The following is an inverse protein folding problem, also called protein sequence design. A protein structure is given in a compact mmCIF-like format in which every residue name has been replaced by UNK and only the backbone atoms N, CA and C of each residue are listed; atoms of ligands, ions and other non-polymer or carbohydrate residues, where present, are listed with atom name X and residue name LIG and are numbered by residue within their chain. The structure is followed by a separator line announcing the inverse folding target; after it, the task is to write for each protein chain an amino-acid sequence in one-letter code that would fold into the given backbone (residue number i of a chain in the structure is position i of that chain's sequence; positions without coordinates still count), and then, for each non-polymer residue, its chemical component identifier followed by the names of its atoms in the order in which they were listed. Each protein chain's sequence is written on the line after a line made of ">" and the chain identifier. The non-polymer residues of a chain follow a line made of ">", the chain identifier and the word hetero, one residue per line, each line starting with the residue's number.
data_IF_497163861994
#
_entry.id   IF_497163861994
#
_cell.length_a   1.000
_cell.length_b   1.000
_cell.length_c   1.000
_cell.angle_alpha   90.00
_cell.angle_beta   90.00
_cell.angle_gamma   90.00
#
_symmetry.space_group_name_H-M   'P 1'
#
loop_
_entity.id
_entity.type
_entity.pdbx_description
1 polymer ?
#
# COMPACT_ATOMS: atom_id res chain seq x y z
N UNK A 1 -7.93 -9.35 1.00
CA UNK A 1 -8.95 -10.04 0.61
C UNK A 1 -10.47 -9.39 0.36
N UNK A 2 -10.66 -9.79 -0.88
CA UNK A 2 -11.70 -8.87 -1.39
C UNK A 2 -12.56 -9.99 -1.11
N UNK A 3 -14.46 -9.11 -0.96
CA UNK A 3 -15.64 -9.97 -0.32
C UNK A 3 -16.68 -8.95 -1.16
N UNK A 4 -17.34 -9.62 -2.49
CA UNK A 4 -18.17 -8.85 -2.91
C UNK A 4 -19.19 -7.67 -2.08
N UNK A 5 -19.39 -7.37 -0.99
CA UNK A 5 -19.61 -7.03 0.21
C UNK A 5 -19.91 -4.89 -0.34
N UNK A 6 -20.83 -4.51 0.00
CA UNK A 6 -21.49 -3.17 0.16
C UNK A 6 -19.85 -2.12 -0.74
N UNK A 7 -19.03 -2.01 0.43
CA UNK A 7 -17.88 -0.95 -0.43
C UNK A 7 -17.21 -1.16 -1.70
N UNK A 8 -17.42 -2.54 -2.25
CA UNK A 8 -16.78 -2.74 -3.64
C UNK A 8 -17.83 -2.56 -4.48
N UNK A 9 -18.55 -3.50 -4.00
CA UNK A 9 -20.71 -3.22 -4.28
C UNK A 9 -20.94 -1.71 -4.78
N UNK A 10 -20.87 -1.18 -3.84
CA UNK A 10 -21.25 0.59 -4.75
C UNK A 10 -20.54 1.14 -5.38
N UNK A 11 -19.11 0.75 -5.62
CA UNK A 11 -18.27 1.66 -6.86
C UNK A 11 -18.20 0.91 -7.90
N UNK A 12 -18.25 -0.19 -8.09
CA UNK A 12 -17.96 -1.14 -9.09
C UNK A 12 -19.57 -1.55 -9.83
N UNK A 13 -20.51 -1.62 -9.00
CA UNK A 13 -21.91 -1.82 -8.90
C UNK A 13 -22.41 -0.64 -10.42
N UNK A 14 -22.25 0.50 -10.27
CA UNK A 14 -22.80 1.36 -11.80
C UNK A 14 -22.26 1.25 -12.66
N UNK A 15 -21.12 0.46 -13.02
CA UNK A 15 -19.99 0.45 -13.85
C UNK A 15 -20.23 -1.05 -14.76
N UNK A 16 -20.92 -1.82 -14.15
CA UNK A 16 -21.29 -3.36 -14.78
C UNK A 16 -20.78 -4.40 -15.26
N UNK A 17 -19.51 -4.35 -14.22
CA UNK A 17 -18.81 -5.02 -14.09
C UNK A 17 -18.39 -6.75 -13.64
N UNK A 18 -18.20 -7.21 -14.02
CA UNK A 18 -18.16 -9.32 -13.32
C UNK A 18 -17.77 -8.52 -11.76
N UNK A 19 -18.12 -8.65 -10.66
CA UNK A 19 -17.93 -8.51 -9.47
C UNK A 19 -16.86 -9.69 -9.04
N UNK A 20 -17.74 -10.93 -9.48
CA UNK A 20 -17.32 -11.94 -8.91
C UNK A 20 -16.20 -12.33 -9.68
N UNK A 21 -15.72 -12.10 -10.92
CA UNK A 21 -14.46 -12.36 -11.40
C UNK A 21 -13.37 -11.50 -11.08
N UNK A 22 -13.65 -10.43 -10.66
CA UNK A 22 -12.77 -9.41 -10.02
C UNK A 22 -12.49 -10.00 -8.27
N UNK A 23 -12.92 -10.59 -7.86
CA UNK A 23 -12.80 -10.62 -6.70
C UNK A 23 -12.02 -12.14 -6.36
N UNK A 24 -12.32 -13.06 -7.34
CA UNK A 24 -11.33 -13.98 -7.57
C UNK A 24 -10.48 -14.01 -8.35
N UNK A 25 -10.12 -13.00 -8.98
CA UNK A 25 -8.73 -12.73 -9.92
C UNK A 25 -7.71 -11.92 -8.56
N UNK A 26 -8.66 -11.08 -8.43
CA UNK A 26 -7.90 -10.07 -7.10
C UNK A 26 -7.52 -10.85 -5.85
N UNK A 27 -8.37 -11.99 -5.36
CA UNK A 27 -7.92 -12.89 -4.25
C UNK A 27 -6.63 -14.10 -4.68
N UNK A 28 -7.01 -14.56 -5.67
CA UNK A 28 -5.53 -15.02 -6.30
C UNK A 28 -4.50 -14.98 -6.57
N UNK A 29 -4.39 -13.07 -6.49
CA UNK A 29 -2.39 -12.67 -7.39
C UNK A 29 -2.50 -11.96 -5.64
N UNK A 30 -3.69 -11.56 -4.68
CA UNK A 30 -3.28 -11.68 -3.25
C UNK A 30 -3.23 -12.47 -2.28
N UNK A 31 -3.11 -13.59 -3.00
CA UNK A 31 -3.01 -14.89 -2.29
C UNK A 31 -1.51 -15.30 -1.37
N UNK A 32 -0.33 -14.79 -2.08
CA UNK A 32 0.95 -14.41 -1.01
C UNK A 32 1.25 -13.33 -0.33
N UNK A 33 0.15 -11.85 -0.40
CA UNK A 33 0.34 -11.35 0.61
C UNK A 33 -1.00 -10.69 1.59
N UNK A 34 -1.60 -12.11 1.92
CA UNK A 34 -2.61 -12.42 2.64
C UNK A 34 -2.32 -11.93 4.21
N UNK A 35 -3.61 -10.46 4.49
CA UNK A 35 -2.77 -9.70 5.73
C UNK A 35 -2.03 -8.14 5.26
N UNK A 36 -1.95 -8.01 3.98
CA UNK A 36 -1.14 -6.55 3.83
C UNK A 36 -2.56 -5.76 3.63
N UNK A 37 -2.67 -4.82 3.27
CA UNK A 37 -3.49 -3.93 2.38
C UNK A 37 -2.92 -3.39 1.23
N UNK A 38 -3.35 -4.12 -0.18
CA UNK A 38 -2.90 -3.98 -1.64
C UNK A 38 -3.96 -2.73 -2.47
N UNK A 39 -3.26 -2.01 -2.49
CA UNK A 39 -4.16 -0.85 -3.45
C UNK A 39 -4.17 -1.64 -4.94
N UNK A 40 -5.40 -1.66 -5.28
CA UNK A 40 -5.56 -1.84 -6.98
C UNK A 40 -6.46 -0.48 -7.42
N UNK A 41 -5.57 -0.57 -8.62
CA UNK A 41 -6.43 0.40 -9.86
C UNK A 41 -7.13 -0.42 -10.58
N UNK A 42 -8.34 0.14 -11.05
CA UNK A 42 -9.45 -0.70 -11.94
C UNK A 42 -9.38 0.30 -13.31
N UNK A 43 -8.91 -0.17 -14.36
CA UNK A 43 -9.27 0.47 -15.65
C UNK A 43 -10.65 -0.17 -15.84
N UNK A 44 -11.46 0.40 -16.69
CA UNK A 44 -13.12 0.16 -16.78
C UNK A 44 -13.35 0.78 -18.85
N UNK A 45 -13.15 -0.55 -19.46
CA UNK A 45 -13.72 -0.14 -20.97
C UNK A 45 -14.87 -0.12 -21.10
N UNK A 46 -15.22 0.48 -22.14
CA UNK A 46 -16.51 1.09 -22.67
C UNK A 46 -17.60 -0.40 -23.23
N UNK A 47 -16.97 -1.91 -23.49
CA UNK A 47 -17.16 -2.83 -23.42
C UNK A 47 -17.47 -2.99 -22.16
N UNK A 48 -17.69 -3.15 -21.01
CA UNK A 48 -17.60 -3.18 -19.83
C UNK A 48 -16.43 -4.68 -19.50
N UNK A 49 -15.41 -4.88 -20.28
CA UNK A 49 -14.25 -5.15 -19.81
C UNK A 49 -13.34 -4.39 -18.92
N UNK A 50 -12.76 -5.13 -17.94
CA UNK A 50 -11.89 -4.43 -16.93
C UNK A 50 -10.36 -4.80 -16.99
N UNK A 51 -9.30 -4.11 -16.71
CA UNK A 51 -8.03 -4.54 -16.55
C UNK A 51 -7.74 -3.84 -14.87
N UNK A 52 -6.75 -4.79 -13.94
CA UNK A 52 -6.65 -4.33 -13.17
C UNK A 52 -5.15 -4.54 -12.51
N UNK A 53 -4.61 -3.56 -11.95
CA UNK A 53 -3.11 -3.64 -11.70
C UNK A 53 -3.20 -3.69 -10.30
N UNK A 54 -2.88 -4.39 -9.58
CA UNK A 54 -2.01 -4.46 -8.40
C UNK A 54 -0.91 -3.77 -8.01
N UNK A 55 -0.75 -2.32 -7.06
CA UNK A 55 0.17 -1.91 -6.55
C UNK A 55 1.10 -2.20 -5.20
N UNK A 56 2.13 -2.36 -5.13
CA UNK A 56 2.52 -2.34 -3.54
C UNK A 56 2.02 -2.06 -2.54
N UNK A 57 1.78 -2.26 -1.37
CA UNK A 57 1.46 -1.70 -0.17
C UNK A 57 1.89 -0.34 -0.01
N UNK A 58 0.95 0.61 1.00
CA UNK A 58 1.35 2.01 0.98
C UNK A 58 2.51 1.56 2.05
N UNK A 59 3.31 3.01 1.53
CA UNK A 59 4.72 2.94 2.55
C UNK A 59 4.38 3.27 3.84
N UNK A 60 3.34 3.98 4.28
CA UNK A 60 2.55 3.86 5.53
C UNK A 60 2.27 2.88 6.13
N UNK A 61 1.35 1.65 5.55
CA UNK A 61 1.09 0.67 6.53
C UNK A 61 2.64 -0.47 6.19
N UNK A 62 3.77 -0.27 5.68
CA UNK A 62 4.87 -1.21 5.50
C UNK A 62 5.36 -0.69 7.01
N UNK A 63 5.38 0.55 7.01
CA UNK A 63 6.19 1.18 8.42
C UNK A 63 5.37 1.17 9.70
N UNK A 64 4.31 0.73 9.57
CA UNK A 64 3.09 0.32 10.55
C UNK A 64 3.53 -0.98 10.96
N UNK A 65 3.97 -1.92 9.63
CA UNK A 65 3.89 -3.16 10.11
C UNK A 65 5.39 -3.07 10.58
N UNK A 66 6.63 -2.61 10.44
CA UNK A 66 7.72 -2.97 10.52
C UNK A 66 8.00 -2.93 12.01
N UNK A 67 7.09 -1.24 12.50
CA UNK A 67 7.73 -0.69 13.76
C UNK A 67 5.97 -0.96 15.09
N UNK A 68 5.34 -2.22 14.21
CA UNK A 68 4.16 -2.73 14.81
C UNK A 68 3.20 -1.54 15.46
N UNK A 69 3.00 -0.78 14.65
CA UNK A 69 2.33 0.28 15.15
C UNK A 69 0.27 0.52 14.40
N UNK A 70 -0.13 0.79 15.16
CA UNK A 70 -1.93 0.71 14.84
C UNK A 70 -1.88 1.92 14.41
N UNK A 71 -1.79 2.95 14.79
CA UNK A 71 -2.01 4.42 13.79
C UNK A 71 -0.55 5.49 13.69
N UNK A 72 -0.40 6.44 12.65
CA UNK A 72 0.52 7.50 12.96
C UNK A 72 0.06 8.65 14.45
N UNK A 73 1.47 9.38 14.13
CA UNK A 73 1.02 10.25 15.06
C UNK A 73 -0.12 11.77 14.73
N UNK A 74 -1.22 12.39 15.32
CA UNK A 74 -2.48 13.09 15.08
C UNK A 74 -1.41 14.11 14.90
N UNK A 75 -0.23 14.70 15.33
CA UNK A 75 0.65 15.61 15.11
C UNK A 75 2.15 15.18 15.18
N UNK A 76 2.62 14.97 13.66
CA UNK A 76 3.66 14.34 13.04
C UNK A 76 4.73 15.15 13.38
N UNK A 77 4.85 16.31 13.53
CA UNK A 77 5.82 17.21 14.21
C UNK A 77 6.26 17.48 15.51
N UNK A 78 5.22 17.41 16.37
CA UNK A 78 5.12 17.47 17.99
C UNK A 78 5.40 16.38 18.36
N UNK A 79 4.50 15.40 17.85
CA UNK A 79 4.39 14.12 18.80
C UNK A 79 4.96 13.20 17.96
N UNK A 80 6.29 12.17 18.80
CA UNK A 80 7.05 11.34 17.64
C UNK A 80 6.73 10.09 18.63
N UNK A 81 6.07 8.96 17.62
CA UNK A 81 5.11 8.06 18.00
C UNK A 81 6.25 6.54 17.66
N UNK A 82 7.33 6.24 16.91
CA UNK A 82 8.19 5.36 17.22
C UNK A 82 9.76 5.86 16.46
N UNK A 83 10.42 5.44 16.44
CA UNK A 83 11.26 5.76 15.61
C UNK A 83 11.62 4.26 14.82
N UNK A 84 12.98 4.55 13.47
CA UNK A 84 13.28 3.87 12.29
C UNK A 84 14.70 3.76 12.26
N UNK A 85 14.91 2.80 11.96
CA UNK A 85 16.44 2.68 11.67
C UNK A 85 16.69 2.45 10.31
N UNK A 86 17.61 2.41 9.54
CA UNK A 86 18.73 2.22 8.06
C UNK A 86 18.03 1.37 7.55
N UNK A 87 18.33 0.59 8.05
CA UNK A 87 18.45 -1.15 7.82
C UNK A 87 16.83 -1.51 7.02
N UNK A 88 16.16 -0.74 8.38
CA UNK A 88 14.33 -1.41 8.18
C UNK A 88 13.95 -1.12 7.17
N UNK A 89 14.26 0.48 6.96
CA UNK A 89 14.02 1.52 5.66
C UNK A 89 14.46 0.88 4.65
N UNK A 90 15.40 -0.07 3.98
CA UNK A 90 15.90 -1.02 2.99
C UNK A 90 15.18 -1.92 2.45
N UNK A 91 14.73 -2.81 3.89
CA UNK A 91 13.69 -3.49 3.32
C UNK A 91 12.63 -3.20 3.24
N UNK A 92 12.31 -2.42 3.31
CA UNK A 92 10.97 -1.66 3.20
C UNK A 92 10.83 -1.02 1.41
N UNK A 93 11.78 -0.71 1.31
CA UNK A 93 12.26 -0.26 -0.11
C UNK A 93 12.66 -1.19 -1.29
N UNK A 94 12.78 -2.51 -0.73
CA UNK A 94 13.26 -3.71 -1.52
C UNK A 94 11.93 -4.18 -2.27
N UNK A 95 11.23 -4.06 -0.90
CA UNK A 95 9.57 -4.57 -0.79
C UNK A 95 8.80 -3.91 -1.76
N UNK A 96 8.96 -2.87 -1.97
CA UNK A 96 7.93 -1.42 -2.97
C UNK A 96 9.22 -0.95 -4.14
N UNK A 97 10.38 -1.42 -3.89
CA UNK A 97 10.76 -0.95 -5.25
C UNK A 97 10.37 -1.05 -6.76
N UNK A 98 9.06 -1.85 -6.98
CA UNK A 98 8.94 -2.18 -8.32
C UNK A 98 7.68 -1.29 -8.95
N UNK A 99 6.89 -0.11 -7.43
CA UNK A 99 6.20 0.94 -7.78
C UNK A 99 7.11 2.05 -7.14
N UNK A 100 8.11 2.30 -6.78
CA UNK A 100 8.89 2.98 -6.40
C UNK A 100 9.57 3.64 -7.77
N UNK A 101 9.16 5.17 -7.54
CA UNK A 101 9.79 6.05 -8.60
C UNK A 101 11.10 6.23 -8.60
N UNK A 102 11.81 5.64 -7.26
CA UNK A 102 13.41 5.74 -7.26
C UNK A 102 14.02 4.80 -8.23
N UNK A 103 15.35 6.11 -8.52
CA UNK A 103 16.18 5.28 -9.39
C UNK A 103 17.64 4.41 -8.67
N UNK A 104 17.57 5.02 -7.40
CA UNK A 104 18.68 3.96 -6.63
C UNK A 104 18.15 3.43 -5.25
N UNK A 105 18.49 2.71 -4.48
CA UNK A 105 18.27 1.85 -3.10
C UNK A 105 18.36 3.18 -2.34
N UNK A 106 18.80 4.14 -2.46
CA UNK A 106 19.52 5.65 -1.30
C UNK A 106 18.67 6.61 -1.97
N UNK A 107 17.65 6.69 -3.07
CA UNK A 107 16.51 7.56 -3.14
C UNK A 107 15.28 7.08 -2.83
N UNK A 108 15.06 5.82 -2.78
CA UNK A 108 13.98 4.80 -2.16
C UNK A 108 14.32 4.99 -0.77
N UNK A 109 15.12 5.20 0.12
CA UNK A 109 15.31 4.85 1.70
C UNK A 109 14.82 6.39 1.80
N UNK A 110 15.38 7.77 1.04
CA UNK A 110 14.92 9.18 0.96
C UNK A 110 13.36 9.30 0.89
N UNK A 111 12.61 8.74 0.20
CA UNK A 111 10.97 8.61 -0.37
C UNK A 111 10.61 8.20 0.77
N UNK A 112 10.88 6.96 1.44
CA UNK A 112 10.45 6.11 2.04
C UNK A 112 10.52 6.90 3.74
N UNK A 113 11.77 7.51 4.08
CA UNK A 113 12.28 8.19 5.39
C UNK A 113 11.10 9.44 5.17
N UNK A 114 11.03 9.81 4.16
CA UNK A 114 10.09 11.38 4.13
C UNK A 114 8.84 10.83 4.68
N UNK A 115 8.16 10.07 4.38
CA UNK A 115 7.09 9.08 4.42
C UNK A 115 6.37 8.98 6.12
N UNK A 116 7.78 8.37 6.36
CA UNK A 116 7.80 7.80 8.08
C UNK A 116 8.25 9.50 8.37
N UNK A 117 8.28 10.61 8.42
CA UNK A 117 8.19 11.72 8.79
C UNK A 117 7.35 12.58 8.90
N UNK A 118 6.87 12.24 7.97
CA UNK A 118 5.40 12.92 7.61
C UNK A 118 4.07 11.74 8.41
N UNK A 119 4.53 10.71 9.02
CA UNK A 119 3.50 10.09 9.96
C UNK A 119 4.25 10.07 11.70
N UNK A 120 5.06 11.04 12.02
CA UNK A 120 5.80 11.48 13.07
C UNK A 120 6.85 10.21 13.91
N UNK A 121 7.19 9.38 13.00
CA UNK A 121 8.32 8.71 13.19
C UNK A 121 9.43 9.48 12.93
N UNK A 122 10.33 9.00 14.03
CA UNK A 122 12.06 9.73 13.69
C UNK A 122 12.83 8.35 13.07
N UNK A 123 13.67 8.79 12.33
CA UNK A 123 14.73 8.38 11.39
C UNK A 123 15.73 8.36 11.77
N UNK A 124 16.14 7.14 12.16
CA UNK A 124 17.77 7.31 13.07
C UNK A 124 18.43 6.88 11.81
N UNK A 125 19.40 7.58 11.46
CA UNK A 125 20.15 7.78 10.43
C UNK A 125 21.76 7.26 10.92
#
# INVERSE_FOLDING_TARGET
>A
KANPAPPIGTVLGPTGVNMQDFCSQFNEQTKKDMGMIIPCEISIFTDRSFTFILKSPPASFLIKQVLNLKSGSAKPHTDKVATITQAQLEEIVKTKMADLSANDLAAGVKIISGTARSMGVVVEG
#
